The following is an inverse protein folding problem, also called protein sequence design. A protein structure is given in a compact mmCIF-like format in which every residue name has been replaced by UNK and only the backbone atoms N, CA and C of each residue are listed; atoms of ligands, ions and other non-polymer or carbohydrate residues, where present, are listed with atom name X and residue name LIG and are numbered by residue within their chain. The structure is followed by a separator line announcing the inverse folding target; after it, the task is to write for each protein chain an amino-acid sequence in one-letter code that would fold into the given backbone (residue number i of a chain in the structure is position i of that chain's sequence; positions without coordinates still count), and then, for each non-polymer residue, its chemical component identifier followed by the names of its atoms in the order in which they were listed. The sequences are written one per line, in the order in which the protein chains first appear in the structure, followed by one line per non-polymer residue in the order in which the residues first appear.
data_IF_001609211341
#
_entry.id   IF_001609211341
#
_cell.length_a   1.000
_cell.length_b   1.000
_cell.length_c   1.000
_cell.angle_alpha   90.00
_cell.angle_beta   90.00
_cell.angle_gamma   90.00
#
_symmetry.space_group_name_H-M   'P 1'
#
loop_
_entity.id
_entity.type
_entity.pdbx_description
1 polymer ?
#
# COMPACT_ATOMS: atom_id res chain seq x y z
N UNK A 1 3.83 -19.66 -32.46
CA UNK A 1 2.22 -19.31 -31.47
C UNK A 1 1.92 -17.85 -32.23
N UNK A 2 0.99 -18.24 -31.92
CA UNK A 2 -0.42 -17.07 -32.31
C UNK A 2 0.15 -15.49 -31.74
N UNK A 3 0.43 -14.38 -33.06
CA UNK A 3 0.79 -13.22 -31.98
C UNK A 3 0.41 -12.84 -30.68
N UNK A 4 -1.33 -12.62 -30.54
CA UNK A 4 -2.31 -12.69 -29.57
C UNK A 4 -1.57 -13.62 -28.25
N UNK A 5 -1.63 -14.98 -28.58
CA UNK A 5 -1.19 -15.80 -27.25
C UNK A 5 0.47 -15.15 -26.51
N UNK A 6 1.62 -14.91 -27.52
CA UNK A 6 2.78 -14.13 -27.17
C UNK A 6 2.17 -12.72 -26.05
N UNK A 7 1.54 -12.18 -26.79
CA UNK A 7 1.54 -10.56 -26.05
C UNK A 7 0.60 -10.90 -24.34
N UNK A 8 -0.05 -11.85 -24.52
CA UNK A 8 -0.66 -12.57 -23.25
C UNK A 8 0.05 -12.73 -22.05
N UNK A 9 1.03 -13.62 -22.65
CA UNK A 9 2.06 -14.29 -21.82
C UNK A 9 3.42 -13.52 -21.45
N UNK A 10 3.74 -12.21 -22.61
CA UNK A 10 4.33 -11.84 -22.14
C UNK A 10 4.56 -10.78 -20.51
N UNK A 11 3.85 -10.49 -20.03
CA UNK A 11 3.95 -9.73 -18.57
C UNK A 11 5.01 -11.22 -17.45
N UNK A 12 4.02 -12.09 -18.00
CA UNK A 12 4.68 -13.14 -17.03
C UNK A 12 5.86 -13.75 -17.51
N UNK A 13 6.46 -13.67 -18.42
CA UNK A 13 7.43 -14.18 -19.06
C UNK A 13 8.45 -12.55 -18.76
N UNK A 14 8.27 -11.75 -18.59
CA UNK A 14 8.64 -10.83 -18.12
C UNK A 14 9.08 -10.54 -16.38
N UNK A 15 8.18 -10.78 -15.79
CA UNK A 15 7.75 -10.83 -14.39
C UNK A 15 9.13 -11.90 -13.95
N UNK A 16 9.07 -13.16 -14.68
CA UNK A 16 10.23 -14.35 -14.13
C UNK A 16 11.06 -14.38 -14.83
N UNK A 17 11.82 -13.52 -15.87
CA UNK A 17 12.95 -13.01 -16.24
C UNK A 17 13.23 -11.76 -15.89
N UNK A 18 12.87 -10.79 -14.81
CA UNK A 18 13.15 -9.87 -14.16
C UNK A 18 13.84 -10.96 -12.78
N UNK A 19 13.29 -11.89 -12.31
CA UNK A 19 13.10 -12.09 -11.14
C UNK A 19 14.26 -13.04 -11.83
N UNK A 20 14.63 -14.23 -12.49
CA UNK A 20 16.20 -14.54 -12.18
C UNK A 20 16.98 -14.04 -12.60
N UNK A 21 17.02 -12.45 -13.18
CA UNK A 21 18.34 -12.11 -13.71
C UNK A 21 18.47 -11.00 -12.02
N UNK A 22 17.42 -10.87 -11.42
CA UNK A 22 17.80 -10.46 -9.63
C UNK A 22 18.44 -11.36 -9.12
N UNK A 23 17.83 -12.65 -9.01
CA UNK A 23 18.55 -13.60 -8.18
C UNK A 23 20.20 -13.97 -8.80
N UNK A 24 20.35 -14.11 -10.12
CA UNK A 24 21.42 -13.92 -10.82
C UNK A 24 22.59 -13.21 -10.06
N UNK A 25 22.27 -11.81 -9.85
CA UNK A 25 22.70 -10.76 -9.94
C UNK A 25 23.12 -11.03 -8.80
N UNK A 26 22.25 -10.84 -7.56
CA UNK A 26 22.34 -11.05 -6.21
C UNK A 26 23.73 -12.26 -5.65
N UNK A 27 23.71 -13.25 -6.65
CA UNK A 27 24.34 -14.31 -6.55
C UNK A 27 25.75 -14.34 -7.18
N UNK A 28 26.13 -13.84 -7.70
CA UNK A 28 27.17 -13.48 -8.69
C UNK A 28 28.13 -12.30 -8.37
N UNK A 29 27.30 -11.26 -7.54
CA UNK A 29 28.46 -10.05 -7.03
C UNK A 29 28.37 -10.04 -5.52
N UNK A 30 27.50 -11.10 -4.77
CA UNK A 30 27.81 -11.30 -3.12
C UNK A 30 27.39 -10.55 -2.44
N UNK A 31 26.68 -10.40 -3.43
CA UNK A 31 25.35 -8.84 -2.51
C UNK A 31 25.11 -8.96 -1.05
N UNK A 32 25.79 -8.36 -0.20
CA UNK A 32 25.02 -8.42 1.61
C UNK A 32 23.70 -8.62 1.42
N UNK A 33 23.09 -9.39 1.70
CA UNK A 33 21.54 -9.93 1.81
C UNK A 33 21.02 -9.04 2.91
N UNK A 34 21.64 -8.21 3.67
CA UNK A 34 21.08 -7.15 4.62
C UNK A 34 20.70 -6.21 3.60
N UNK A 35 21.74 -5.49 3.03
CA UNK A 35 21.22 -4.59 2.06
C UNK A 35 20.29 -4.72 0.50
N UNK A 36 20.71 -5.86 0.48
CA UNK A 36 20.26 -6.40 -0.86
C UNK A 36 19.32 -7.69 -1.26
N UNK A 37 18.40 -8.77 -0.12
CA UNK A 37 17.93 -9.34 0.10
C UNK A 37 18.14 -10.30 -1.49
N UNK A 38 17.90 -11.49 -1.93
CA UNK A 38 17.75 -12.43 -3.23
C UNK A 38 16.52 -12.51 -3.25
N UNK A 39 15.76 -13.15 -4.02
CA UNK A 39 14.45 -13.16 -4.13
C UNK A 39 14.16 -14.14 -3.39
N UNK A 40 14.81 -15.75 -3.65
CA UNK A 40 14.70 -16.87 -3.06
C UNK A 40 14.74 -16.42 -1.27
N UNK A 41 15.96 -15.67 -0.46
CA UNK A 41 16.06 -15.32 0.54
C UNK A 41 14.52 -14.44 1.08
N UNK A 42 14.09 -13.39 0.26
CA UNK A 42 12.94 -13.24 0.88
C UNK A 42 11.75 -13.95 1.20
N UNK A 43 12.07 -15.13 -0.11
CA UNK A 43 10.78 -16.09 0.48
C UNK A 43 10.54 -17.01 0.93
N UNK A 44 11.97 -17.39 2.20
CA UNK A 44 12.78 -18.43 3.10
C UNK A 44 11.89 -17.35 4.07
N UNK A 45 12.15 -16.24 4.25
CA UNK A 45 12.02 -15.61 5.24
C UNK A 45 10.21 -15.00 5.25
N UNK A 46 9.44 -14.97 4.59
CA UNK A 46 8.53 -15.16 4.34
C UNK A 46 7.84 -16.58 4.80
N UNK A 47 8.38 -17.36 4.72
CA UNK A 47 7.97 -18.77 5.31
C UNK A 47 8.34 -18.97 6.50
N UNK A 48 9.68 -18.66 6.69
CA UNK A 48 10.09 -18.56 8.31
C UNK A 48 9.24 -17.76 9.41
N UNK A 49 8.99 -16.84 8.99
CA UNK A 49 8.15 -15.27 10.36
C UNK A 49 6.88 -15.42 9.49
N UNK A 50 6.33 -16.30 8.91
CA UNK A 50 4.64 -16.19 8.36
C UNK A 50 3.82 -15.92 9.23
N UNK A 51 3.97 -16.69 10.69
CA UNK A 51 3.22 -16.45 11.85
C UNK A 51 3.18 -15.02 12.32
N UNK A 52 4.29 -14.37 12.45
CA UNK A 52 5.02 -12.89 12.88
C UNK A 52 4.58 -12.03 11.81
N UNK A 53 4.56 -12.46 10.65
CA UNK A 53 3.90 -11.37 9.49
C UNK A 53 2.56 -11.47 9.76
N UNK A 54 2.01 -12.46 9.73
CA UNK A 54 0.14 -12.66 9.44
C UNK A 54 0.12 -11.96 10.60
N UNK A 55 0.62 -11.97 11.95
CA UNK A 55 0.09 -11.19 13.03
C UNK A 55 -0.18 -10.13 12.64
N UNK A 56 1.39 -9.65 12.53
CA UNK A 56 1.41 -7.72 12.46
C UNK A 56 0.53 -7.32 11.12
N UNK A 57 0.83 -8.20 9.88
CA UNK A 57 -0.84 -7.50 8.94
C UNK A 57 -1.68 -7.66 9.15
N UNK A 58 -2.52 -8.79 10.34
CA UNK A 58 -3.80 -8.76 10.73
C UNK A 58 -4.05 -7.40 11.83
N UNK A 59 -3.43 -7.52 12.45
CA UNK A 59 -3.14 -6.22 13.84
C UNK A 59 -3.26 -4.80 12.94
N UNK A 60 -2.65 -4.76 11.73
CA UNK A 60 -2.83 -3.33 11.15
C UNK A 60 -4.04 -3.42 10.38
N UNK A 61 -4.56 -4.42 9.55
CA UNK A 61 -5.60 -4.55 8.89
C UNK A 61 -6.77 -4.22 9.69
N UNK A 62 -6.19 -4.91 11.00
CA UNK A 62 -8.22 -4.45 12.15
C UNK A 62 -7.75 -3.15 12.96
N UNK A 63 -6.54 -2.43 13.13
CA UNK A 63 -6.74 -0.99 13.42
C UNK A 63 -6.87 0.09 12.30
N UNK A 64 -6.70 -0.61 11.57
CA UNK A 64 -6.42 0.30 10.01
C UNK A 64 -8.30 0.83 10.22
N UNK A 65 -8.91 -0.65 10.05
CA UNK A 65 -10.47 -0.69 9.51
C UNK A 65 -11.10 -0.17 10.55
N UNK A 66 -10.84 -0.35 12.11
CA UNK A 66 -11.63 0.14 13.58
C UNK A 66 -11.35 1.76 12.88
N UNK A 67 -10.29 2.49 12.90
CA UNK A 67 -10.03 3.69 12.26
C UNK A 67 -10.93 4.51 11.44
N UNK A 68 -10.75 3.58 10.48
CA UNK A 68 -11.62 3.52 9.44
C UNK A 68 -13.23 4.31 9.41
N UNK A 69 -13.59 2.43 10.06
CA UNK A 69 -14.89 2.97 10.38
C UNK A 69 -15.40 4.19 11.58
N UNK A 70 -14.40 4.56 12.33
CA UNK A 70 -14.80 5.87 13.11
C UNK A 70 -14.71 6.86 12.35
N UNK A 71 -14.04 7.08 11.43
CA UNK A 71 -13.82 7.93 11.01
C UNK A 71 -14.67 8.46 9.83
N UNK A 72 -15.54 7.09 9.09
CA UNK A 72 -16.94 7.13 7.96
C UNK A 72 -17.82 7.92 9.45
N UNK A 73 -18.42 7.30 10.68
CA UNK A 73 -19.45 7.71 11.62
C UNK A 73 -18.92 8.87 11.86
N UNK A 74 -17.95 9.46 12.46
CA UNK A 74 -17.67 11.02 12.78
C UNK A 74 -17.58 11.90 11.67
N UNK A 75 -17.29 11.52 10.43
CA UNK A 75 -17.31 12.23 9.49
C UNK A 75 -18.54 12.59 8.77
N UNK A 76 -19.29 11.46 9.06
CA UNK A 76 -20.43 11.94 8.35
C UNK A 76 -21.57 12.59 9.19
N UNK A 77 -21.51 12.69 10.66
CA UNK A 77 -21.95 13.36 11.59
C UNK A 77 -21.70 14.80 11.39
N UNK A 78 -20.47 15.04 11.23
CA UNK A 78 -20.13 16.29 10.97
C UNK A 78 -20.53 17.03 9.64
N UNK A 79 -20.86 16.12 8.15
CA UNK A 79 -20.75 16.96 7.15
C UNK A 79 -22.17 16.88 7.11
N UNK A 80 -23.10 15.96 7.93
CA UNK A 80 -24.63 16.17 8.01
C UNK A 80 -24.81 17.44 8.94
N UNK A 81 -24.16 17.87 9.96
CA UNK A 81 -24.13 19.29 10.44
C UNK A 81 -23.63 20.70 10.54
N UNK A 82 -22.80 20.33 9.08
CA UNK A 82 -22.40 21.39 8.21
C UNK A 82 -23.52 21.83 6.67
N UNK A 83 -24.03 20.76 6.49
CA UNK A 83 -24.37 20.52 5.11
C UNK A 83 -26.13 20.97 5.48
N UNK A 84 -26.89 21.16 6.84
CA UNK A 84 -27.86 21.63 7.54
C UNK A 84 -27.92 23.02 7.34
N UNK A 85 -27.14 23.58 7.84
CA UNK A 85 -27.08 24.97 7.84
C UNK A 85 -25.92 25.91 7.25
N UNK A 86 -26.38 26.84 6.35
CA UNK A 86 -25.94 28.02 6.03
C UNK A 86 -24.95 28.69 6.33
N UNK A 87 -24.58 28.90 7.80
CA UNK A 87 -23.86 29.48 8.46
C UNK A 87 -22.64 28.42 8.90
N UNK A 88 -22.82 27.38 9.22
CA UNK A 88 -21.76 26.37 9.49
C UNK A 88 -20.88 26.12 8.00
N UNK A 89 -21.96 26.07 6.98
CA UNK A 89 -21.41 25.55 5.76
C UNK A 89 -19.75 26.99 5.56
N UNK A 90 -20.51 28.25 5.36
CA UNK A 90 -19.71 29.53 5.38
C UNK A 90 -18.46 29.52 6.57
N UNK A 91 -18.79 29.08 7.56
CA UNK A 91 -17.23 28.51 8.35
C UNK A 91 -16.23 27.61 8.28
N UNK A 92 -16.85 26.66 8.13
CA UNK A 92 -15.94 25.78 7.76
C UNK A 92 -15.53 25.19 6.35
N UNK A 93 -15.87 26.12 5.39
CA UNK A 93 -15.45 26.12 3.99
C UNK A 93 -13.68 26.41 3.89
N UNK A 94 -13.53 27.56 4.26
CA UNK A 94 -12.06 27.56 4.53
C UNK A 94 -11.20 26.67 4.91
N UNK A 95 -11.48 25.98 5.81
CA UNK A 95 -10.91 24.56 6.72
C UNK A 95 -10.89 23.61 6.00
N UNK A 96 -11.87 23.68 5.04
CA UNK A 96 -11.87 22.42 4.58
C UNK A 96 -10.78 22.32 3.08
N UNK A 97 -10.69 23.69 2.25
CA UNK A 97 -10.55 24.26 1.27
C UNK A 97 -8.87 24.20 1.86
N UNK A 98 -8.37 24.86 2.97
CA UNK A 98 -7.15 24.69 3.51
C UNK A 98 -6.25 22.73 3.34
N UNK A 99 -7.67 22.10 3.93
CA UNK A 99 -6.97 20.49 4.43
C UNK A 99 -6.43 20.33 2.70
N UNK A 100 -7.67 20.41 1.66
CA UNK A 100 -7.15 20.41 0.33
C UNK A 100 -5.63 20.48 -0.48
N UNK A 101 -5.36 21.38 0.02
CA UNK A 101 -4.10 22.22 -0.38
C UNK A 101 -2.74 21.29 0.40
N UNK A 102 -3.05 20.57 1.59
CA UNK A 102 -1.60 19.89 2.23
C UNK A 102 -1.48 18.68 1.65
N UNK A 103 -0.30 19.03 1.26
CA UNK A 103 0.12 17.65 0.70
C UNK A 103 -0.04 16.33 1.28
N UNK A 104 -0.28 15.18 0.54
CA UNK A 104 -0.72 13.77 1.73
C UNK A 104 1.13 13.35 1.89
N UNK A 105 2.02 13.57 1.44
CA UNK A 105 3.13 13.30 1.78
C UNK A 105 3.55 13.73 3.40
N UNK A 106 2.69 14.68 3.69
CA UNK A 106 3.37 15.09 5.12
C UNK A 106 2.45 14.85 6.17
N UNK A 107 1.18 14.17 5.61
CA UNK A 107 0.55 13.39 6.86
C UNK A 107 0.45 12.43 7.18
N UNK A 108 1.62 11.51 6.24
CA UNK A 108 1.97 10.00 6.29
C UNK A 108 3.60 9.87 6.89
#
# INVERSE_FOLDING_TARGET
MNSKQIERWSPWLLMVATLLVWQLLCSAFQVSEFVFPSPVRIGEQLIEFRGVIAAHAWRTYWVTMAGFGLAIVVGVLLGFVIGSSRLAYAAVYPLMTAFNALPKAAFV
#
